data_IF_986720134530
#
_entry.id   IF_986720134530
#
_cell.length_a   1.000
_cell.length_b   1.000
_cell.length_c   1.000
_cell.angle_alpha   90.00
_cell.angle_beta   90.00
_cell.angle_gamma   90.00
#
_symmetry.space_group_name_H-M   'P 1'
#
loop_
_entity.id
_entity.type
_entity.pdbx_description
1 polymer ?
#
# COMPACT_ATOMS: atom_id res chain seq x y z
N UNK A 1 12.77 -1.88 1.53
CA UNK A 1 14.30 -1.02 1.56
C UNK A 1 14.63 -1.00 3.02
N UNK A 2 14.11 -0.36 3.96
CA UNK A 2 13.92 -0.51 5.59
C UNK A 2 13.54 -1.47 6.10
N UNK A 3 12.61 -2.33 5.51
CA UNK A 3 11.61 -3.69 6.07
C UNK A 3 12.86 -4.59 6.31
N UNK A 4 13.60 -4.48 4.65
CA UNK A 4 14.69 -5.87 4.68
C UNK A 4 15.59 -5.51 6.12
N UNK A 5 16.42 -4.13 5.70
CA UNK A 5 17.41 -3.82 6.88
C UNK A 5 17.36 -4.25 8.40
N UNK A 6 15.57 -4.04 8.44
CA UNK A 6 15.39 -3.86 10.30
C UNK A 6 14.99 -5.47 10.30
N UNK A 7 15.29 -7.01 9.69
CA UNK A 7 14.88 -8.17 9.81
C UNK A 7 13.76 -8.18 9.53
N UNK A 8 12.89 -7.96 8.89
CA UNK A 8 11.24 -7.84 8.09
C UNK A 8 10.77 -9.75 8.04
N UNK A 9 10.11 -9.82 7.70
CA UNK A 9 9.13 -10.92 7.56
C UNK A 9 10.18 -12.26 6.98
N UNK A 10 10.95 -11.59 5.80
CA UNK A 10 11.40 -12.35 4.28
C UNK A 10 12.57 -12.88 5.47
N UNK A 11 13.47 -12.71 6.56
CA UNK A 11 14.49 -13.10 7.22
C UNK A 11 14.47 -13.80 7.87
N UNK A 12 13.23 -14.53 8.17
CA UNK A 12 12.83 -15.48 9.16
C UNK A 12 13.01 -15.27 10.69
N UNK A 13 12.53 -14.21 11.24
CA UNK A 13 12.36 -14.11 12.76
C UNK A 13 11.68 -15.00 13.43
N UNK A 14 12.60 -15.17 14.54
CA UNK A 14 11.15 -16.32 15.17
C UNK A 14 10.35 -15.74 15.39
N UNK A 15 9.72 -14.58 15.80
CA UNK A 15 8.27 -13.98 15.83
C UNK A 15 8.29 -12.59 15.33
N UNK A 16 7.52 -12.09 14.66
CA UNK A 16 7.23 -10.71 14.34
C UNK A 16 5.78 -10.24 14.96
N UNK A 17 6.12 -9.49 15.43
CA UNK A 17 4.85 -8.59 16.13
C UNK A 17 4.53 -7.15 15.48
N UNK A 18 3.91 -6.76 15.31
CA UNK A 18 2.82 -5.13 15.27
C UNK A 18 2.55 -4.40 16.17
N UNK A 19 2.84 -3.18 16.56
CA UNK A 19 1.29 -2.14 17.37
C UNK A 19 0.29 -2.37 16.24
N UNK A 20 -0.98 -1.73 16.88
CA UNK A 20 -2.02 -1.23 16.19
C UNK A 20 -1.90 0.50 15.48
N UNK A 21 -0.80 0.41 15.48
CA UNK A 21 -0.77 1.81 15.28
C UNK A 21 0.83 1.75 13.61
N UNK A 22 1.20 0.71 14.07
CA UNK A 22 2.23 0.28 12.53
C UNK A 22 1.53 0.68 11.38
N UNK A 23 1.93 0.38 10.25
CA UNK A 23 1.78 0.37 8.85
C UNK A 23 2.85 -0.36 8.20
N UNK A 24 2.14 -1.04 7.57
CA UNK A 24 3.13 -1.86 6.45
C UNK A 24 2.58 -1.57 4.85
N UNK A 25 4.23 -1.04 4.33
CA UNK A 25 3.97 -0.59 2.80
C UNK A 25 4.99 0.01 2.31
N UNK A 26 5.43 -0.56 1.10
CA UNK A 26 6.53 -0.40 0.29
C UNK A 26 7.00 0.86 0.08
N UNK A 27 6.49 2.06 0.36
CA UNK A 27 6.59 3.17 0.39
C UNK A 27 5.83 4.10 1.82
N UNK A 28 6.12 4.90 2.34
CA UNK A 28 5.63 5.89 2.95
C UNK A 28 4.56 6.46 2.25
N UNK A 29 3.66 7.28 2.99
CA UNK A 29 3.00 8.62 2.92
C UNK A 29 1.97 8.58 1.40
N UNK A 30 1.54 9.64 1.12
CA UNK A 30 0.62 9.57 0.09
C UNK A 30 1.16 9.80 -1.38
N UNK A 31 2.68 10.25 -1.34
CA UNK A 31 3.29 10.07 -2.44
C UNK A 31 3.52 9.20 -2.98
N UNK A 32 3.46 7.80 -2.44
CA UNK A 32 3.33 7.00 -3.14
C UNK A 32 1.48 6.10 -3.86
N UNK A 33 0.65 6.74 -3.23
CA UNK A 33 -0.39 6.42 -3.87
C UNK A 33 -0.42 7.09 -4.81
N UNK A 34 -0.49 8.58 -5.09
CA UNK A 34 -0.07 9.44 -5.97
C UNK A 34 0.58 8.92 -7.13
N UNK A 35 1.82 8.29 -6.98
CA UNK A 35 2.62 7.71 -8.05
C UNK A 35 1.73 6.77 -9.03
N UNK A 36 1.05 5.72 -8.08
CA UNK A 36 0.43 4.50 -8.23
C UNK A 36 -1.10 5.24 -9.10
N UNK A 37 -1.62 6.19 -8.74
CA UNK A 37 -2.56 6.58 -9.60
C UNK A 37 -2.30 6.93 -10.57
N UNK A 38 -1.10 7.86 -10.86
CA UNK A 38 -0.47 8.44 -12.12
C UNK A 38 -0.18 7.41 -13.15
N UNK A 39 0.17 6.43 -12.51
CA UNK A 39 0.76 5.49 -13.79
C UNK A 39 -0.18 4.69 -14.22
N UNK A 40 -1.68 4.51 -13.18
CA UNK A 40 -2.96 4.16 -13.44
C UNK A 40 -3.41 4.76 -14.55
N UNK A 41 -3.27 6.35 -14.13
CA UNK A 41 -3.86 6.86 -15.62
C UNK A 41 -2.98 6.93 -16.52
N UNK A 42 -1.93 6.79 -16.91
CA UNK A 42 -1.27 6.87 -17.78
C UNK A 42 -1.63 5.40 -18.64
N UNK A 43 -1.64 4.16 -18.12
CA UNK A 43 -1.91 3.29 -18.36
C UNK A 43 -3.94 3.23 -19.07
N UNK A 44 -4.84 4.23 -18.89
CA UNK A 44 -5.74 4.32 -19.37
C UNK A 44 -5.49 5.39 -19.88
N UNK A 45 -4.96 5.95 -20.30
CA UNK A 45 -4.56 7.03 -21.82
C UNK A 45 -4.12 6.19 -22.48
N UNK A 46 -3.08 5.39 -22.73
CA UNK A 46 -2.69 4.35 -23.75
C UNK A 46 -3.47 3.41 -24.20
N UNK A 47 -4.81 2.90 -23.47
CA UNK A 47 -5.39 2.30 -24.08
C UNK A 47 -6.59 2.53 -24.33
N UNK A 48 -6.64 4.33 -24.78
CA UNK A 48 -7.35 4.98 -25.90
C UNK A 48 -8.53 5.21 -24.89
N UNK A 49 -8.39 5.46 -23.30
CA UNK A 49 -9.99 5.74 -22.48
C UNK A 49 -9.38 7.22 -21.85
N UNK A 50 -10.49 8.07 -22.29
CA UNK A 50 -10.42 9.24 -21.71
C UNK A 50 -10.88 9.68 -21.04
N UNK A 51 -10.61 9.89 -19.43
CA UNK A 51 -11.10 10.22 -18.34
C UNK A 51 -11.12 11.71 -18.27
N UNK A 52 -12.26 12.12 -17.54
CA UNK A 52 -13.19 13.20 -17.16
C UNK A 52 -12.48 13.43 -15.89
N UNK A 53 -11.91 14.76 -15.23
CA UNK A 53 -11.47 15.33 -14.35
C UNK A 53 -12.39 14.68 -13.14
N UNK A 54 -13.68 14.19 -13.11
CA UNK A 54 -14.26 13.56 -12.15
C UNK A 54 -13.81 12.06 -12.00
N UNK A 55 -13.83 11.52 -13.06
CA UNK A 55 -13.49 9.98 -12.68
C UNK A 55 -11.76 9.49 -12.60
N UNK A 56 -11.13 11.08 -12.97
CA UNK A 56 -9.62 11.10 -12.46
C UNK A 56 -9.68 11.27 -10.93
N UNK A 57 -10.60 12.08 -10.71
CA UNK A 57 -10.47 12.43 -8.63
C UNK A 57 -10.85 10.77 -8.39
N UNK A 58 -12.01 10.50 -8.51
CA UNK A 58 -12.41 9.13 -8.72
C UNK A 58 -11.32 8.22 -8.05
N UNK A 59 -10.65 8.24 -9.86
CA UNK A 59 -9.63 7.13 -9.48
C UNK A 59 -8.67 7.78 -8.25
N UNK A 60 -8.17 8.51 -7.94
CA UNK A 60 -7.05 8.86 -7.51
C UNK A 60 -7.77 8.17 -5.94
N UNK A 61 -8.82 9.12 -5.79
CA UNK A 61 -9.32 8.45 -4.30
C UNK A 61 -9.15 7.00 -3.94
N UNK A 62 -10.04 6.77 -4.84
CA UNK A 62 -10.23 5.11 -4.76
C UNK A 62 -8.22 4.14 -4.56
N UNK A 63 -7.79 4.78 -5.35
CA UNK A 63 -6.26 4.24 -5.11
C UNK A 63 -5.54 4.76 -3.61
N UNK A 64 -5.86 5.80 -3.32
CA UNK A 64 -5.72 6.25 -1.92
C UNK A 64 -6.05 5.23 -1.14
N UNK A 65 -7.42 5.14 -0.99
CA UNK A 65 -7.83 4.04 -0.30
C UNK A 65 -7.93 3.26 0.33
N UNK A 66 -7.57 2.00 -1.04
CA UNK A 66 -6.75 1.10 -1.47
C UNK A 66 -5.12 0.75 -0.78
N UNK A 67 -4.57 1.63 -1.11
CA UNK A 67 -3.07 2.11 -0.57
C UNK A 67 -3.17 2.08 1.14
N UNK A 68 -4.35 3.07 1.81
CA UNK A 68 -4.37 3.18 3.31
C UNK A 68 -4.90 1.88 3.60
N UNK A 69 -6.05 1.18 3.28
CA UNK A 69 -6.58 -0.50 3.50
C UNK A 69 -5.21 -1.49 3.57
N UNK A 70 -4.65 -1.49 2.43
CA UNK A 70 -3.70 -2.38 2.78
C UNK A 70 -2.21 -1.99 3.64
N UNK A 71 -2.07 -1.02 3.61
CA UNK A 71 -1.10 -0.60 4.95
C UNK A 71 -1.59 -0.85 6.34
N UNK A 72 -2.69 -1.15 6.52
CA UNK A 72 -2.73 -1.55 8.04
C UNK A 72 -2.86 -2.76 8.28
N UNK A 73 -1.93 -3.08 9.51
CA UNK A 73 -1.46 -3.90 10.28
C UNK A 73 -2.59 -5.33 10.52
N UNK A 74 -4.08 -4.70 10.22
CA UNK A 74 -4.88 -5.91 10.23
C UNK A 74 -4.68 -7.07 8.72
N UNK A 75 -4.74 -6.09 7.87
CA UNK A 75 -4.52 -5.67 6.30
C UNK A 75 -3.21 -7.18 6.78
N UNK A 76 -2.38 -7.31 6.59
CA UNK A 76 -0.59 -7.93 7.13
C UNK A 76 -1.41 -9.37 7.96
N UNK A 77 -2.01 -8.94 9.23
CA UNK A 77 -2.13 -10.02 9.89
C UNK A 77 -3.44 -11.10 9.32
N UNK A 78 -4.10 -10.81 8.44
CA UNK A 78 -4.89 -11.36 7.50
C UNK A 78 -3.93 -12.20 6.39
N UNK A 79 -2.79 -12.03 6.47
CA UNK A 79 -2.26 -12.82 5.37
C UNK A 79 -0.94 -13.21 6.27
N UNK A 80 -1.22 -13.83 7.32
CA UNK A 80 0.47 -14.09 7.70
C UNK A 80 2.06 -13.18 7.75
N UNK A 81 1.44 -12.19 7.23
CA UNK A 81 3.07 -11.39 7.23
C UNK A 81 3.48 -10.91 8.50
N UNK A 82 2.55 -10.62 9.61
CA UNK A 82 2.71 -11.17 11.14
C UNK A 82 2.66 -12.28 11.85
N UNK A 83 3.05 -12.21 13.19
CA UNK A 83 2.19 -13.52 13.60
C UNK A 83 1.26 -12.84 14.76
N UNK A 84 1.51 -11.42 15.26
CA UNK A 84 0.56 -11.19 16.48
C UNK A 84 0.43 -9.78 16.35
N UNK A 85 -0.71 -8.74 16.45
CA UNK A 85 -1.07 -7.64 16.56
C UNK A 85 -1.21 -7.36 17.89
N UNK A 86 0.17 -6.49 19.19
CA UNK A 86 -0.16 -6.38 20.72
C UNK A 86 -0.09 -5.31 20.98
#
# INVERSE_FOLDING_TARGET
AGNYAMCGKAYDPRFLFAWPTAKFAVMSGDAAANTLAEIKLKQLEREGKKLDEKAKKELLESVKSTYNHQTDPRYAAARLWLDAII
#
